data_IF_588179386733
#
_entry.id   IF_588179386733
#
_cell.length_a   1.000
_cell.length_b   1.000
_cell.length_c   1.000
_cell.angle_alpha   90.00
_cell.angle_beta   90.00
_cell.angle_gamma   90.00
#
_symmetry.space_group_name_H-M   'P 1'
#
loop_
_entity.id
_entity.type
_entity.pdbx_description
1 polymer ?
#
# COMPACT_ATOMS: atom_id res chain seq x y z
N UNK A 1 6.50 0.68 -17.29
CA UNK A 1 7.71 0.60 -16.31
C UNK A 1 7.74 1.72 -15.26
N UNK A 2 7.47 2.85 -15.92
CA UNK A 2 7.82 3.97 -15.19
C UNK A 2 6.98 4.72 -14.03
N UNK A 3 5.76 4.43 -13.96
CA UNK A 3 4.76 4.26 -13.14
C UNK A 3 5.15 3.38 -12.20
N UNK A 4 5.23 2.31 -12.24
CA UNK A 4 5.75 1.11 -11.35
C UNK A 4 6.65 1.97 -10.43
N UNK A 5 7.80 2.15 -10.94
CA UNK A 5 9.17 2.51 -10.69
C UNK A 5 9.04 3.94 -9.59
N UNK A 6 8.26 5.07 -9.90
CA UNK A 6 7.52 6.23 -9.59
C UNK A 6 6.81 5.76 -8.07
N UNK A 7 5.74 5.01 -8.12
CA UNK A 7 5.08 4.71 -6.63
C UNK A 7 6.06 3.94 -5.68
N UNK A 8 6.83 2.85 -6.33
CA UNK A 8 8.02 2.00 -5.62
C UNK A 8 9.12 3.31 -5.06
N UNK A 9 9.75 4.09 -5.12
CA UNK A 9 10.32 4.89 -4.77
C UNK A 9 9.41 5.99 -3.64
N UNK A 10 8.19 6.61 -3.96
CA UNK A 10 7.37 7.40 -3.21
C UNK A 10 6.84 6.19 -2.01
N UNK A 11 6.78 4.85 -2.42
CA UNK A 11 6.95 4.39 -0.86
C UNK A 11 8.27 4.23 -0.21
N UNK A 12 9.15 3.91 -0.93
CA UNK A 12 10.44 3.81 -0.01
C UNK A 12 10.75 5.15 1.12
N UNK A 13 10.36 6.17 0.13
CA UNK A 13 10.24 7.45 0.87
C UNK A 13 9.88 7.08 2.14
N UNK A 14 8.27 7.30 2.35
CA UNK A 14 7.32 7.03 3.43
C UNK A 14 7.93 5.85 4.40
N UNK A 15 8.62 4.89 3.64
CA UNK A 15 8.71 3.84 4.81
C UNK A 15 10.42 4.52 5.78
N UNK A 16 11.02 4.93 4.78
CA UNK A 16 12.41 5.48 5.48
C UNK A 16 11.80 6.48 6.75
N UNK A 17 10.68 7.58 6.13
CA UNK A 17 10.33 8.45 7.00
C UNK A 17 9.54 7.56 8.18
N UNK A 18 8.69 6.64 8.21
CA UNK A 18 8.44 6.26 9.33
C UNK A 18 9.00 4.95 10.25
N UNK A 19 10.15 4.65 9.66
CA UNK A 19 11.45 4.17 10.29
C UNK A 19 12.63 5.20 11.27
N UNK A 20 12.31 5.97 10.90
CA UNK A 20 13.27 7.90 11.41
C UNK A 20 14.87 6.92 10.79
N UNK A 21 14.41 6.44 9.30
CA UNK A 21 15.87 5.54 8.96
C UNK A 21 16.17 7.03 8.05
N UNK A 22 17.24 7.71 7.94
CA UNK A 22 17.79 9.07 6.91
C UNK A 22 18.57 8.59 6.44
N UNK A 23 19.58 7.58 6.57
CA UNK A 23 20.56 6.62 5.61
C UNK A 23 19.92 6.17 4.79
N UNK A 24 20.47 6.58 3.55
CA UNK A 24 20.13 6.25 1.85
C UNK A 24 21.17 5.16 1.94
N UNK A 25 21.76 4.61 2.29
CA UNK A 25 22.88 2.93 2.22
C UNK A 25 21.88 2.12 2.79
N UNK A 26 20.94 2.26 4.13
CA UNK A 26 20.47 0.79 4.49
C UNK A 26 19.24 0.18 3.11
N UNK A 27 18.84 -0.79 3.17
CA UNK A 27 18.48 -1.84 2.60
C UNK A 27 16.74 -1.50 2.77
N UNK A 28 15.90 -1.35 1.33
CA UNK A 28 14.48 -1.43 1.62
C UNK A 28 14.04 -2.53 2.26
N UNK A 29 15.05 -3.84 2.33
CA UNK A 29 14.46 -5.06 3.27
C UNK A 29 14.91 -4.81 4.42
N UNK A 30 15.65 -3.93 4.85
CA UNK A 30 15.93 -3.55 6.11
C UNK A 30 14.86 -2.88 6.82
N UNK A 31 14.63 -2.19 6.49
CA UNK A 31 13.58 -1.04 6.91
C UNK A 31 11.91 -2.00 7.00
N UNK A 32 12.02 -2.06 5.73
CA UNK A 32 10.78 -3.51 5.81
C UNK A 32 10.48 -4.52 7.29
N UNK A 33 11.95 -4.64 7.38
CA UNK A 33 11.87 -6.02 8.95
C UNK A 33 11.57 -4.79 10.13
N UNK A 34 11.87 -3.99 9.93
CA UNK A 34 11.94 -3.19 10.95
C UNK A 34 10.51 -2.22 11.73
N UNK A 35 10.08 -2.33 10.07
CA UNK A 35 8.81 -1.42 10.12
C UNK A 35 7.19 -2.35 10.73
N UNK A 36 8.02 -3.81 9.83
CA UNK A 36 6.97 -5.09 10.10
C UNK A 36 6.57 -5.62 11.45
N UNK A 37 7.63 -4.62 12.50
CA UNK A 37 6.88 -4.60 13.76
C UNK A 37 5.31 -4.26 14.34
N UNK A 38 5.00 -3.33 13.15
CA UNK A 38 4.05 -2.93 13.42
C UNK A 38 3.02 -4.13 12.55
N UNK A 39 1.31 -3.95 13.09
CA UNK A 39 0.62 -4.75 12.54
C UNK A 39 0.38 -4.38 10.64
N UNK A 40 0.01 -3.48 10.50
CA UNK A 40 -0.01 -2.70 9.11
C UNK A 40 1.13 -3.16 8.25
N UNK A 41 2.22 -2.91 8.45
CA UNK A 41 3.46 -3.29 7.69
C UNK A 41 3.82 -4.72 7.26
N UNK A 42 3.27 -5.89 8.47
CA UNK A 42 2.97 -7.51 8.58
C UNK A 42 2.56 -7.84 7.72
N UNK A 43 1.25 -7.74 7.41
CA UNK A 43 0.14 -7.95 6.33
C UNK A 43 0.84 -7.76 5.18
N UNK A 44 1.48 -6.54 4.74
CA UNK A 44 2.07 -6.08 3.18
C UNK A 44 3.55 -6.63 2.96
N UNK A 45 3.88 -7.31 3.94
CA UNK A 45 5.38 -7.91 3.49
C UNK A 45 5.57 -8.26 2.99
N UNK A 46 5.20 -9.29 2.14
CA UNK A 46 5.33 -10.45 1.33
C UNK A 46 5.35 -9.71 -0.04
N UNK A 47 3.94 -8.51 -0.09
CA UNK A 47 3.72 -8.11 -1.53
C UNK A 47 4.84 -6.96 -1.44
N UNK A 48 5.57 -6.53 -0.40
CA UNK A 48 6.51 -5.15 -0.57
C UNK A 48 8.09 -6.04 -1.25
N UNK A 49 8.44 -7.13 -0.72
CA UNK A 49 9.13 -7.96 -0.79
C UNK A 49 8.96 -8.53 -2.58
N UNK A 50 7.75 -8.84 -3.17
CA UNK A 50 7.59 -8.77 -4.34
C UNK A 50 7.90 -8.13 -5.40
N UNK A 51 7.61 -6.50 -4.85
CA UNK A 51 8.31 -5.66 -5.51
C UNK A 51 9.35 -4.67 -5.45
N UNK A 52 10.03 -5.37 -4.57
CA UNK A 52 11.30 -5.05 -4.72
C UNK A 52 12.42 -5.53 -5.14
N UNK A 53 11.86 -7.49 -5.46
CA UNK A 53 12.47 -8.31 -6.29
C UNK A 53 12.37 -7.78 -7.81
N UNK A 54 11.13 -7.43 -7.91
CA UNK A 54 10.38 -6.63 -9.65
C UNK A 54 11.29 -5.69 -9.97
N UNK A 55 11.14 -4.34 -9.01
CA UNK A 55 11.73 -3.46 -9.22
C UNK A 55 13.58 -3.72 -9.36
N UNK A 56 14.30 -5.03 -8.52
CA UNK A 56 15.51 -5.42 -8.81
C UNK A 56 15.81 -5.76 -10.54
N UNK A 57 14.50 -6.68 -10.70
CA UNK A 57 14.67 -7.42 -12.39
C UNK A 57 14.25 -6.55 -13.42
N UNK A 58 13.62 -5.60 -12.77
CA UNK A 58 13.65 -4.43 -13.70
C UNK A 58 15.08 -3.12 -13.66
N UNK A 59 15.10 -2.87 -12.79
CA UNK A 59 16.70 -1.96 -12.86
C UNK A 59 17.80 -2.52 -13.04
N UNK A 60 18.15 -4.13 -12.87
CA UNK A 60 19.52 -4.70 -13.07
C UNK A 60 20.16 -4.10 -14.00
N UNK A 61 20.32 -2.67 -14.05
CA UNK A 61 20.60 -2.02 -15.11
C UNK A 61 22.60 -1.75 -14.79
N UNK A 62 23.27 -2.79 -13.72
CA UNK A 62 24.35 -2.41 -13.53
C UNK A 62 25.86 -3.09 -14.57
N UNK A 63 25.53 -3.64 -15.64
CA UNK A 63 26.11 -4.73 -16.28
C UNK A 63 26.25 -4.56 -18.15
N UNK A 64 24.52 -4.86 -18.23
CA UNK A 64 24.33 -5.39 -19.94
C UNK A 64 23.41 -4.67 -20.48
N UNK A 65 22.53 -3.53 -20.13
CA UNK A 65 21.51 -3.00 -20.35
C UNK A 65 20.33 -2.84 -21.03
N UNK A 66 20.03 -4.50 -20.44
CA UNK A 66 18.82 -5.54 -20.69
C UNK A 66 17.84 -5.01 -19.44
N UNK A 67 16.76 -4.96 -19.69
CA UNK A 67 15.41 -5.16 -18.47
C UNK A 67 15.38 -6.90 -18.66
N UNK A 68 15.06 -7.01 -17.69
CA UNK A 68 15.03 -8.97 -17.17
C UNK A 68 13.23 -8.70 -17.12
N UNK A 69 12.86 -7.83 -16.51
CA UNK A 69 10.85 -7.65 -16.42
C UNK A 69 10.58 -6.63 -16.61
N UNK A 70 8.96 -6.72 -17.42
CA UNK A 70 8.28 -5.33 -17.48
C UNK A 70 7.17 -5.82 -16.22
N UNK A 71 6.93 -4.73 -15.54
CA UNK A 71 5.20 -5.03 -14.83
C UNK A 71 4.41 -4.80 -15.71
N UNK A 72 3.40 -5.75 -15.99
CA UNK A 72 2.19 -5.92 -16.02
C UNK A 72 1.40 -4.97 -15.61
N UNK A 73 -0.09 -4.72 -16.17
CA UNK A 73 -0.82 -3.68 -15.78
C UNK A 73 -1.35 -4.33 -14.82
N UNK A 74 -1.54 -5.46 -14.25
CA UNK A 74 -2.02 -5.75 -12.34
C UNK A 74 -1.39 -5.75 -11.17
N UNK A 75 0.19 -5.60 -11.75
CA UNK A 75 1.12 -5.35 -11.32
C UNK A 75 1.00 -3.96 -11.03
N UNK A 76 1.13 -2.92 -11.78
CA UNK A 76 1.22 -1.50 -11.14
C UNK A 76 -0.19 -1.33 -10.83
N UNK A 77 -1.73 -1.95 -10.70
CA UNK A 77 -2.49 -1.76 -9.86
C UNK A 77 -1.99 -1.76 -8.33
N UNK A 78 -1.51 -3.35 -8.40
CA UNK A 78 -1.59 -3.60 -6.97
C UNK A 78 -0.57 -2.65 -6.13
N UNK A 79 0.39 -2.49 -7.16
CA UNK A 79 1.23 -0.96 -6.09
C UNK A 79 0.58 -0.20 -5.78
N UNK A 80 -0.10 0.45 -6.67
CA UNK A 80 -1.25 1.47 -6.55
C UNK A 80 -2.16 1.25 -5.62
N UNK A 81 -2.27 0.71 -5.01
CA UNK A 81 -3.75 0.39 -4.34
C UNK A 81 -2.47 0.15 -2.82
N UNK A 82 -1.80 -0.36 -2.78
CA UNK A 82 -0.90 -1.07 -1.89
C UNK A 82 -0.49 1.03 -1.01
N UNK A 83 0.10 1.77 -1.80
CA UNK A 83 0.79 3.11 -1.84
C UNK A 83 -0.47 3.79 -1.49
N UNK A 84 -1.87 3.62 -1.63
CA UNK A 84 -2.92 4.31 -0.53
C UNK A 84 -2.96 3.62 0.43
N UNK A 85 -2.59 2.59 0.68
CA UNK A 85 -3.07 1.82 2.30
C UNK A 85 -1.81 2.41 3.04
N UNK A 86 -0.40 2.80 2.35
CA UNK A 86 0.54 3.29 2.95
C UNK A 86 0.28 4.53 3.53
N UNK A 87 0.42 5.43 2.09
CA UNK A 87 0.22 6.90 2.70
C UNK A 87 -1.21 7.44 3.14
N UNK A 88 -2.23 6.76 3.39
CA UNK A 88 -3.26 7.06 4.04
C UNK A 88 -4.16 6.13 4.41
N UNK A 89 -3.78 5.53 5.35
CA UNK A 89 -4.15 4.87 6.49
C UNK A 89 -5.31 4.63 6.82
N UNK A 90 -6.50 4.07 5.95
CA UNK A 90 -7.70 4.76 6.96
C UNK A 90 -8.21 4.85 7.68
N UNK A 91 -8.36 6.15 8.58
CA UNK A 91 -8.63 6.96 9.69
C UNK A 91 -10.61 6.51 9.95
N UNK A 92 -10.91 5.60 11.06
CA UNK A 92 -12.37 5.40 11.03
C UNK A 92 -13.31 6.41 10.66
N UNK A 93 -12.63 7.65 10.55
CA UNK A 93 -13.34 9.09 10.27
C UNK A 93 -13.53 8.76 8.46
N UNK A 94 -12.60 8.18 8.06
CA UNK A 94 -12.42 7.86 6.75
C UNK A 94 -14.34 7.00 6.03
N UNK A 95 -14.22 6.28 6.75
CA UNK A 95 -15.64 5.47 6.86
C UNK A 95 -16.48 5.63 7.38
N UNK A 96 -16.57 6.84 8.35
CA UNK A 96 -18.07 7.21 9.11
C UNK A 96 -18.98 8.73 7.91
N UNK A 97 -18.37 8.70 6.39
CA UNK A 97 -18.77 9.55 6.11
C UNK A 97 -19.35 8.81 4.40
N UNK A 98 -19.40 7.26 5.18
CA UNK A 98 -21.04 6.95 4.62
C UNK A 98 -22.61 7.07 5.38
N UNK A 99 -23.32 7.28 4.58
CA UNK A 99 -24.25 7.99 5.85
C UNK A 99 -24.76 6.15 6.88
N UNK A 100 -24.87 6.66 7.92
CA UNK A 100 -24.66 5.41 9.31
C UNK A 100 -25.98 5.27 9.22
N UNK A 101 -27.27 4.57 8.85
CA UNK A 101 -28.25 4.81 8.93
C UNK A 101 -28.39 4.14 10.70
N UNK A 102 -29.09 4.64 11.74
CA UNK A 102 -29.09 4.25 13.17
C UNK A 102 -30.62 3.99 13.31
N UNK A 103 -30.93 2.86 13.77
CA UNK A 103 -32.67 2.12 14.31
C UNK A 103 -32.26 1.61 15.55
N UNK A 104 -33.64 2.25 16.46
CA UNK A 104 -33.72 1.67 17.30
C UNK A 104 -34.56 0.81 17.83
N UNK A 105 -34.73 0.39 19.09
CA UNK A 105 -35.85 -1.24 19.38
C UNK A 105 -37.37 -1.33 18.68
N UNK A 106 -37.78 0.23 18.95
CA UNK A 106 -39.21 0.53 18.84
C UNK A 106 -39.24 0.82 17.05
N UNK A 107 -38.31 1.34 16.49
CA UNK A 107 -38.44 1.22 14.42
C UNK A 107 -38.95 0.32 13.86
N UNK A 108 -39.74 0.79 12.98
CA UNK A 108 -40.81 -0.61 12.88
C UNK A 108 -39.83 -0.90 11.11
N UNK A 109 -39.10 -2.32 11.10
CA UNK A 109 -38.48 -2.83 10.33
C UNK A 109 -38.90 -2.48 8.22
N UNK A 110 -40.04 -1.84 8.56
CA UNK A 110 -40.45 -1.78 7.14
C UNK A 110 -40.44 -0.41 6.74
N UNK A 111 -40.37 0.55 7.81
CA UNK A 111 -39.93 1.59 7.29
C UNK A 111 -38.23 2.24 7.47
N UNK A 112 -37.64 1.10 7.92
CA UNK A 112 -36.02 0.89 7.70
C UNK A 112 -35.56 0.57 6.10
N UNK A 113 -36.29 -0.82 5.67
CA UNK A 113 -35.86 -1.06 4.16
C UNK A 113 -35.85 -0.06 3.61
N UNK A 114 -37.35 0.75 3.51
CA UNK A 114 -37.59 2.01 2.58
C UNK A 114 -36.03 2.75 2.65
N UNK A 115 -35.19 2.64 3.56
CA UNK A 115 -34.21 3.94 3.95
C UNK A 115 -33.01 3.54 3.45
N UNK A 116 -32.77 1.92 3.18
CA UNK A 116 -31.94 1.31 2.58
C UNK A 116 -31.54 1.13 1.34
N UNK A 117 -32.67 1.48 0.54
CA UNK A 117 -32.66 1.44 -1.39
C UNK A 117 -32.24 2.50 -1.78
#
# INVERSE_FOLDING_TARGET
MKRFLTIYNRIAKIMRERASENDKSISFVHILNKLAKKMMFSTLKNDLLEFNDLRNAIVHERSDGLVIAEPHIGTVTKIEELYQKIASPKTVLQISNSSVETCNIDDVVEELLVKMA
#
